data_IF_494676636198
#
_entry.id   IF_494676636198
#
_cell.length_a   1.000
_cell.length_b   1.000
_cell.length_c   1.000
_cell.angle_alpha   90.00
_cell.angle_beta   90.00
_cell.angle_gamma   90.00
#
_symmetry.space_group_name_H-M   'P 1'
#
loop_
_entity.id
_entity.type
_entity.pdbx_description
1 polymer ?
#
# COMPACT_ATOMS: atom_id res chain seq x y z
N UNK A 1 -17.23 7.98 -29.71
CA UNK A 1 -16.21 9.01 -29.12
C UNK A 1 -14.98 8.66 -29.09
N UNK A 2 -13.95 8.51 -30.01
CA UNK A 2 -12.41 7.37 -29.42
C UNK A 2 -11.67 7.57 -27.93
N UNK A 3 -11.38 7.25 -27.64
CA UNK A 3 -10.35 7.35 -26.39
C UNK A 3 -9.28 7.77 -27.26
N UNK A 4 -8.54 9.30 -26.60
CA UNK A 4 -7.18 9.69 -27.96
C UNK A 4 -6.05 8.51 -27.60
N UNK A 5 -5.73 8.41 -28.57
CA UNK A 5 -4.66 7.50 -28.96
C UNK A 5 -3.48 7.85 -28.34
N UNK A 6 -3.47 9.60 -27.88
CA UNK A 6 -2.23 10.38 -27.49
C UNK A 6 -1.70 9.91 -25.74
N UNK A 7 -3.22 9.17 -24.92
CA UNK A 7 -3.07 9.05 -23.75
C UNK A 7 -2.51 7.47 -23.51
N UNK A 8 -2.60 6.67 -23.94
CA UNK A 8 -1.94 5.34 -24.17
C UNK A 8 -0.67 5.44 -25.03
N UNK A 9 -0.26 6.80 -25.80
CA UNK A 9 1.07 6.71 -26.51
C UNK A 9 1.57 7.53 -24.76
N UNK A 10 1.00 7.90 -24.45
CA UNK A 10 1.96 8.86 -23.13
C UNK A 10 2.30 8.02 -22.10
N UNK A 11 1.72 6.79 -21.95
CA UNK A 11 1.87 5.57 -20.84
C UNK A 11 2.91 4.68 -21.44
N UNK A 12 2.50 4.45 -22.74
CA UNK A 12 3.91 3.80 -23.11
C UNK A 12 4.60 4.28 -23.55
N UNK A 13 5.21 5.22 -24.13
CA UNK A 13 6.48 6.38 -24.63
C UNK A 13 6.89 6.97 -23.08
N UNK A 14 6.20 6.68 -22.07
CA UNK A 14 6.73 7.38 -20.68
C UNK A 14 8.36 6.26 -20.39
N UNK A 15 9.58 6.65 -20.81
CA UNK A 15 10.60 5.79 -20.76
C UNK A 15 10.92 6.20 -19.27
N UNK A 16 9.95 4.67 -18.66
CA UNK A 16 9.77 4.38 -17.31
C UNK A 16 11.56 3.86 -16.59
N UNK A 17 12.07 4.76 -17.33
CA UNK A 17 13.56 3.26 -16.98
C UNK A 17 13.97 3.30 -15.44
N UNK A 18 13.43 4.52 -14.78
CA UNK A 18 13.88 4.45 -13.65
C UNK A 18 12.90 4.98 -13.29
N UNK A 19 10.89 4.84 -12.44
CA UNK A 19 10.62 5.22 -11.62
C UNK A 19 11.32 5.69 -10.42
N UNK A 20 10.79 7.51 -10.14
CA UNK A 20 11.21 7.66 -8.87
C UNK A 20 10.27 7.62 -7.62
N UNK A 21 9.30 7.32 -7.98
CA UNK A 21 8.36 6.58 -7.18
C UNK A 21 7.14 5.97 -7.59
N UNK A 22 7.02 4.48 -7.37
CA UNK A 22 5.54 3.80 -8.02
C UNK A 22 4.94 3.64 -6.77
N UNK A 23 3.20 3.96 -6.66
CA UNK A 23 2.66 3.68 -6.02
C UNK A 23 1.44 2.36 -6.80
N UNK A 24 0.69 1.31 -6.06
CA UNK A 24 0.06 0.66 -6.32
C UNK A 24 -1.09 0.32 -5.15
N UNK A 25 -1.99 0.29 -5.46
CA UNK A 25 -2.93 0.54 -4.73
C UNK A 25 -4.09 -0.22 -5.22
N UNK A 26 -4.77 -1.48 -4.13
CA UNK A 26 -5.47 -2.51 -4.79
C UNK A 26 -7.04 -2.16 -5.15
N UNK A 27 -7.57 -2.11 -6.14
CA UNK A 27 -8.90 -2.50 -6.67
C UNK A 27 -10.41 -3.20 -6.04
N UNK A 28 -11.18 -2.78 -5.62
CA UNK A 28 -11.84 -3.60 -5.16
C UNK A 28 -13.54 -3.36 -6.23
N UNK A 29 -13.75 -4.52 -7.08
CA UNK A 29 -15.30 -4.22 -7.92
C UNK A 29 -15.35 -2.99 -8.86
N UNK A 30 -14.31 -2.47 -9.45
CA UNK A 30 -14.29 -1.20 -10.41
C UNK A 30 -13.91 0.09 -9.38
N UNK A 31 -13.73 -0.03 -8.36
CA UNK A 31 -13.79 0.90 -7.33
C UNK A 31 -12.69 1.12 -6.60
N UNK A 32 -11.44 2.27 -6.77
CA UNK A 32 -10.25 2.48 -5.46
C UNK A 32 -10.79 2.54 -4.09
N UNK A 33 -11.26 1.25 -2.94
CA UNK A 33 -10.92 1.51 -1.65
C UNK A 33 -10.46 2.59 -0.94
N UNK A 34 -10.26 3.37 0.11
CA UNK A 34 -9.04 4.33 0.53
C UNK A 34 -8.78 5.30 -0.22
N UNK A 35 -9.77 5.81 -1.18
CA UNK A 35 -8.69 6.86 -1.90
C UNK A 35 -8.18 8.06 -1.24
N UNK A 36 -9.45 8.65 -0.23
CA UNK A 36 -8.98 9.23 0.53
C UNK A 36 -7.49 9.53 1.43
N UNK A 37 -7.22 8.03 1.82
CA UNK A 37 -6.41 7.59 2.26
C UNK A 37 -5.10 7.56 1.75
N UNK A 38 -4.75 6.97 0.52
CA UNK A 38 -4.16 6.92 -0.42
C UNK A 38 -3.28 8.29 -0.94
N UNK A 39 -4.29 9.22 -1.31
CA UNK A 39 -4.32 10.43 -1.53
C UNK A 39 -3.12 11.28 -1.18
N UNK A 40 -4.04 11.35 0.70
CA UNK A 40 -3.22 12.04 1.75
C UNK A 40 -1.77 11.29 1.71
N UNK A 41 -1.59 10.03 1.93
CA UNK A 41 -0.21 9.36 1.98
C UNK A 41 0.56 9.81 0.92
N UNK A 42 -0.03 9.64 -0.21
CA UNK A 42 1.19 10.27 -1.46
C UNK A 42 1.59 11.69 -1.30
N UNK A 43 0.09 13.02 -1.07
CA UNK A 43 0.62 14.19 -0.30
C UNK A 43 1.78 14.63 -0.03
N UNK A 44 2.24 13.67 1.37
CA UNK A 44 3.39 13.86 2.55
C UNK A 44 4.68 12.89 1.69
N UNK A 45 4.32 11.93 0.48
CA UNK A 45 5.65 11.23 0.11
C UNK A 45 6.51 12.32 -0.89
N UNK A 46 8.15 11.85 -0.55
CA UNK A 46 8.91 12.93 -1.06
C UNK A 46 9.43 11.86 -2.93
N UNK A 47 9.66 13.32 -3.84
CA UNK A 47 10.01 12.44 -4.94
C UNK A 47 11.49 14.05 -5.38
N UNK A 48 12.22 13.17 -5.57
CA UNK A 48 13.16 14.16 -5.87
C UNK A 48 13.96 15.30 -4.76
N UNK A 49 13.82 14.91 -3.78
CA UNK A 49 14.07 15.23 -2.26
C UNK A 49 12.83 16.71 -1.69
N UNK A 50 11.93 16.82 -2.67
CA UNK A 50 10.68 17.87 -2.47
C UNK A 50 9.24 16.86 -2.40
N UNK A 51 8.34 17.41 -1.52
CA UNK A 51 6.99 17.05 -1.30
C UNK A 51 6.58 16.70 -2.59
N UNK A 52 6.01 16.02 -2.86
CA UNK A 52 4.46 15.97 -3.45
C UNK A 52 3.89 16.94 -3.97
N UNK A 53 3.52 18.14 -4.66
CA UNK A 53 2.86 18.99 -5.24
C UNK A 53 1.32 18.77 -4.81
N UNK A 54 0.94 19.93 -4.21
CA UNK A 54 -0.54 19.91 -4.45
C UNK A 54 -0.98 19.83 -5.82
N UNK A 55 -0.38 20.33 -6.73
CA UNK A 55 -0.91 20.40 -8.14
C UNK A 55 -1.02 19.01 -8.28
N UNK A 56 -0.41 17.99 -8.30
CA UNK A 56 0.16 16.57 -8.51
C UNK A 56 -1.34 15.91 -7.55
N UNK A 57 -1.65 16.12 -6.35
CA UNK A 57 -2.42 15.50 -5.87
C UNK A 57 -3.90 15.67 -6.36
N UNK A 58 -4.08 17.28 -6.62
CA UNK A 58 -5.31 17.57 -7.61
C UNK A 58 -5.25 16.60 -8.96
N UNK A 59 -4.28 16.83 -9.95
CA UNK A 59 -4.24 15.82 -10.76
C UNK A 59 -4.87 14.30 -11.16
N UNK A 60 -4.06 13.60 -9.76
CA UNK A 60 -4.11 12.36 -9.42
C UNK A 60 -5.64 11.97 -9.11
N UNK A 61 -6.50 13.13 -8.59
CA UNK A 61 -7.86 12.91 -8.23
C UNK A 61 -8.62 13.03 -9.21
N UNK A 62 -8.07 13.96 -10.26
CA UNK A 62 -8.96 14.28 -11.10
C UNK A 62 -9.03 13.27 -11.95
N UNK A 63 -8.10 12.66 -12.03
CA UNK A 63 -7.69 11.00 -13.20
C UNK A 63 -7.81 9.71 -12.63
N UNK A 64 -8.12 9.89 -11.18
CA UNK A 64 -8.49 8.52 -11.05
C UNK A 64 -9.72 7.77 -11.25
N UNK A 65 -10.88 8.69 -11.28
CA UNK A 65 -12.22 8.12 -11.87
C UNK A 65 -11.95 8.03 -13.29
N UNK A 66 -11.74 8.50 -14.26
CA UNK A 66 -11.53 8.47 -15.57
C UNK A 66 -10.44 7.11 -15.91
N UNK A 67 -9.66 6.74 -15.12
CA UNK A 67 -8.82 5.77 -15.39
C UNK A 67 -9.40 4.46 -14.61
N UNK A 68 -9.65 4.57 -13.63
CA UNK A 68 -11.24 3.30 -13.18
C UNK A 68 -11.76 3.24 -14.37
N UNK A 69 -12.83 3.99 -14.84
CA UNK A 69 -13.84 3.51 -15.66
C UNK A 69 -13.20 2.96 -17.16
N UNK A 70 -12.08 3.24 -17.32
CA UNK A 70 -11.50 2.50 -18.80
C UNK A 70 -10.86 0.86 -18.11
N UNK A 71 -10.01 1.12 -17.38
CA UNK A 71 -8.77 0.19 -16.77
C UNK A 71 -9.84 -0.97 -15.65
N UNK A 72 -10.80 -0.95 -15.00
CA UNK A 72 -11.27 -1.38 -13.97
C UNK A 72 -12.63 -2.35 -14.62
N UNK A 73 -12.67 -2.01 -16.26
CA UNK A 73 -13.63 -3.27 -16.93
C UNK A 73 -13.19 -4.38 -17.18
N UNK A 74 -11.87 -4.02 -17.53
CA UNK A 74 -11.10 -5.66 -17.73
C UNK A 74 -10.46 -6.32 -16.31
N UNK A 75 -10.28 -4.86 -15.30
CA UNK A 75 -9.38 -5.58 -14.36
C UNK A 75 -10.36 -4.83 -13.10
N UNK A 76 -11.61 -5.42 -13.00
CA UNK A 76 -12.19 -5.07 -11.76
C UNK A 76 -11.91 -4.89 -9.92
N UNK A 77 -10.52 -6.04 -9.76
CA UNK A 77 -10.35 -6.33 -8.88
C UNK A 77 -8.82 -6.21 -8.87
N UNK A 78 -8.21 -5.40 -9.83
CA UNK A 78 -6.67 -5.03 -10.04
C UNK A 78 -6.26 -4.16 -9.51
N UNK A 79 -5.34 -3.39 -10.02
CA UNK A 79 -4.80 -2.55 -9.37
C UNK A 79 -3.93 -1.12 -10.16
N UNK A 80 -4.65 0.04 -9.38
CA UNK A 80 -4.17 1.07 -9.98
C UNK A 80 -2.72 1.20 -9.45
N UNK A 81 -2.17 1.59 -10.53
CA UNK A 81 -0.69 2.34 -11.23
C UNK A 81 -0.64 3.48 -11.29
N UNK A 82 0.11 3.99 -9.88
CA UNK A 82 0.50 5.67 -10.12
C UNK A 82 1.99 5.64 -10.40
N UNK A 83 2.80 6.15 -11.72
CA UNK A 83 4.00 5.92 -11.41
C UNK A 83 4.65 7.48 -11.38
N UNK A 84 5.67 7.84 -10.87
CA UNK A 84 5.90 9.47 -10.72
C UNK A 84 7.87 9.34 -11.40
N UNK A 85 8.39 10.60 -12.48
CA UNK A 85 9.73 10.67 -12.49
C UNK A 85 10.15 11.51 -11.90
N UNK A 86 11.26 11.96 -11.73
CA UNK A 86 12.13 12.70 -11.00
C UNK A 86 11.82 14.04 -11.38
N UNK A 87 11.26 14.67 -11.86
CA UNK A 87 10.83 15.59 -13.19
C UNK A 87 9.12 16.16 -12.22
N UNK A 88 8.46 15.30 -11.74
CA UNK A 88 7.00 15.30 -11.82
C UNK A 88 6.37 15.15 -12.40
N UNK A 89 6.61 14.34 -13.89
CA UNK A 89 5.78 13.28 -14.66
C UNK A 89 5.35 12.38 -13.64
N UNK A 90 3.85 12.74 -14.20
CA UNK A 90 3.10 11.29 -13.77
C UNK A 90 2.72 10.62 -14.53
N UNK A 91 2.31 9.34 -14.51
CA UNK A 91 1.31 8.50 -15.54
C UNK A 91 0.28 7.63 -14.34
N UNK A 92 -1.06 7.32 -14.88
CA UNK A 92 -1.54 6.49 -13.98
C UNK A 92 -2.53 5.57 -14.94
N UNK A 93 -2.47 4.10 -14.94
CA UNK A 93 -2.92 2.95 -15.25
C UNK A 93 -3.41 1.61 -14.48
N UNK A 94 -4.48 0.68 -14.82
CA UNK A 94 -5.15 0.12 -14.05
C UNK A 94 -4.47 -1.32 -14.73
N UNK A 95 -3.79 -2.57 -13.92
CA UNK A 95 -3.34 -3.70 -14.32
C UNK A 95 -3.93 -4.58 -13.80
N UNK A 96 -3.90 -6.50 -13.75
CA UNK A 96 -4.34 -7.15 -13.04
C UNK A 96 -3.47 -7.30 -11.57
N UNK A 97 -4.40 -7.83 -10.69
CA UNK A 97 -3.26 -7.95 -9.33
C UNK A 97 -2.88 -9.45 -9.86
N UNK A 98 -1.51 -9.51 -9.25
CA UNK A 98 -0.88 -10.67 -9.12
C UNK A 98 -0.81 -10.85 -7.43
N UNK A 99 -0.96 -12.11 -7.18
CA UNK A 99 -0.90 -12.96 -5.70
C UNK A 99 0.66 -12.78 -5.38
N UNK A 100 0.61 -12.46 -3.96
CA UNK A 100 2.07 -12.63 -3.63
C UNK A 100 1.82 -14.11 -3.14
N UNK A 101 2.97 -14.92 -3.82
CA UNK A 101 3.11 -16.26 -3.73
C UNK A 101 3.95 -16.40 -2.50
N UNK A 102 5.09 -15.78 -2.35
CA UNK A 102 6.40 -16.08 -1.50
C UNK A 102 6.16 -15.19 -0.13
N UNK A 103 5.29 -15.90 0.42
CA UNK A 103 4.40 -15.95 1.82
C UNK A 103 4.75 -16.27 3.66
N UNK A 104 6.31 -16.78 3.33
CA UNK A 104 7.57 -17.16 4.30
C UNK A 104 7.63 -15.82 5.07
N UNK A 105 7.98 -16.21 6.17
CA UNK A 105 8.23 -14.76 7.22
C UNK A 105 9.61 -14.00 6.79
N UNK A 106 10.29 -14.57 5.97
CA UNK A 106 12.23 -14.29 5.45
C UNK A 106 11.53 -13.46 4.51
N UNK A 107 10.52 -14.16 3.46
CA UNK A 107 10.07 -13.24 2.14
C UNK A 107 9.37 -12.08 2.65
N UNK A 108 8.21 -12.14 3.66
CA UNK A 108 7.87 -10.78 4.15
C UNK A 108 8.53 -9.88 4.43
N UNK A 109 9.50 -9.99 5.73
CA UNK A 109 10.34 -9.26 6.21
C UNK A 109 11.37 -9.10 5.40
N UNK A 110 12.22 -9.27 4.17
CA UNK A 110 12.68 -8.71 3.28
C UNK A 110 11.96 -7.61 2.31
N UNK A 111 10.71 -7.88 2.31
CA UNK A 111 9.81 -7.60 1.62
C UNK A 111 9.72 -5.64 2.16
N UNK A 112 9.33 -5.95 3.26
CA UNK A 112 9.12 -5.12 4.52
C UNK A 112 10.06 -4.00 4.56
N UNK A 113 11.07 -4.93 4.90
CA UNK A 113 12.88 -4.36 4.86
C UNK A 113 13.34 -3.45 3.16
N UNK A 114 12.70 -3.98 2.45
CA UNK A 114 13.10 -3.25 0.82
C UNK A 114 12.04 -1.67 0.99
N UNK A 115 10.58 -2.15 1.15
CA UNK A 115 10.08 -0.89 1.85
C UNK A 115 10.19 0.03 2.44
N UNK A 116 11.12 -0.35 3.90
CA UNK A 116 11.80 0.56 4.80
C UNK A 116 12.65 1.59 3.87
N UNK A 117 13.24 0.53 3.30
CA UNK A 117 14.73 1.45 2.60
C UNK A 117 14.04 2.16 1.13
N UNK A 118 12.47 2.13 0.77
CA UNK A 118 11.83 3.59 0.19
C UNK A 118 11.42 4.26 0.61
N UNK A 119 10.71 3.89 1.60
CA UNK A 119 10.03 4.78 3.02
C UNK A 119 10.94 6.10 3.17
N UNK A 120 12.64 5.52 3.32
CA UNK A 120 13.56 6.28 3.84
C UNK A 120 14.07 7.50 2.40
N UNK A 121 13.73 6.62 1.20
CA UNK A 121 13.61 7.91 0.44
C UNK A 121 12.39 9.22 -0.02
N UNK A 122 11.32 8.18 -0.14
CA UNK A 122 9.96 8.90 -0.68
C UNK A 122 9.10 9.08 0.88
N UNK A 123 10.00 9.23 1.92
CA UNK A 123 8.67 9.27 3.17
C UNK A 123 7.36 8.85 3.52
N UNK A 124 6.78 7.44 2.54
CA UNK A 124 6.35 6.87 3.30
C UNK A 124 6.34 5.39 2.99
N UNK A 125 6.05 4.28 3.94
CA UNK A 125 6.20 3.49 3.65
C UNK A 125 5.41 2.41 3.32
N UNK A 126 5.43 1.74 1.79
CA UNK A 126 4.50 1.07 1.18
C UNK A 126 3.66 -0.22 2.08
N UNK A 127 4.99 -0.77 2.34
CA UNK A 127 4.29 -2.01 3.22
C UNK A 127 4.89 -2.02 4.61
N UNK A 128 4.32 -2.51 5.09
CA UNK A 128 4.84 -2.65 6.63
C UNK A 128 4.67 -4.10 7.52
N UNK A 129 5.93 -4.71 8.28
CA UNK A 129 5.68 -5.38 9.18
C UNK A 129 4.90 -5.65 10.43
N UNK A 130 3.98 -6.37 10.77
CA UNK A 130 3.69 -6.45 11.86
C UNK A 130 3.69 -7.94 13.03
N UNK A 131 4.06 -7.79 14.27
CA UNK A 131 4.05 -9.51 14.51
C UNK A 131 2.63 -8.66 15.92
N UNK A 132 2.49 -10.20 16.35
CA UNK A 132 1.43 -10.41 17.67
C UNK A 132 2.11 -10.91 18.69
N UNK A 133 2.29 -10.44 19.47
CA UNK A 133 2.78 -11.25 21.04
C UNK A 133 1.99 -10.92 22.26
N UNK A 134 1.25 -12.53 22.56
CA UNK A 134 0.21 -12.01 24.09
C UNK A 134 -0.92 -11.28 23.70
N UNK A 135 -1.53 -11.09 22.38
CA UNK A 135 -2.66 -10.39 21.64
C UNK A 135 -2.23 -8.71 21.53
N UNK A 136 -0.86 -7.98 22.38
CA UNK A 136 -0.18 -7.37 21.87
C UNK A 136 0.42 -7.13 20.51
N UNK A 137 0.32 -6.20 20.02
CA UNK A 137 0.88 -5.12 18.23
C UNK A 137 2.40 -4.67 18.80
N UNK A 138 3.17 -5.63 17.61
CA UNK A 138 3.84 -4.68 17.25
C UNK A 138 4.59 -4.31 15.56
N UNK A 139 4.58 -2.75 15.59
CA UNK A 139 4.69 -2.48 14.22
C UNK A 139 6.58 -2.11 13.47
N UNK A 140 6.87 -2.75 12.57
CA UNK A 140 8.12 -2.20 12.17
C UNK A 140 7.76 -0.93 11.31
N UNK A 141 8.12 -0.17 11.99
CA UNK A 141 7.81 1.42 11.96
C UNK A 141 7.82 2.17 13.01
N UNK A 142 8.21 3.71 12.81
CA UNK A 142 8.02 4.78 13.99
C UNK A 142 6.94 5.07 13.95
N UNK A 143 6.77 5.29 14.99
CA UNK A 143 5.07 6.03 15.30
C UNK A 143 4.94 7.45 14.82
N UNK A 144 5.54 7.92 14.51
CA UNK A 144 5.57 9.35 13.59
C UNK A 144 5.90 9.05 12.32
N UNK A 145 5.82 8.39 11.54
CA UNK A 145 6.38 8.10 10.24
C UNK A 145 4.65 8.43 9.61
N UNK A 146 4.94 8.72 7.95
CA UNK A 146 3.93 8.79 7.54
C UNK A 146 3.34 7.36 6.81
N UNK A 147 2.10 6.62 7.16
CA UNK A 147 1.58 5.33 6.57
C UNK A 147 0.65 5.06 5.68
N UNK A 148 1.22 4.40 5.03
CA UNK A 148 0.19 4.06 3.73
C UNK A 148 -1.47 3.68 4.14
N UNK A 149 -1.84 3.83 2.68
CA UNK A 149 -3.35 3.36 3.38
C UNK A 149 -3.64 2.94 4.14
N UNK A 150 -3.35 1.55 3.58
CA UNK A 150 -3.68 0.25 4.45
C UNK A 150 -3.41 0.29 6.06
N UNK A 151 -1.82 0.53 6.60
CA UNK A 151 -1.39 0.48 7.17
C UNK A 151 -2.23 1.36 8.43
N UNK A 152 -2.49 2.69 7.21
CA UNK A 152 -3.04 3.81 8.32
C UNK A 152 -4.77 3.62 9.17
N UNK A 153 -5.56 2.37 7.99
CA UNK A 153 -6.79 2.13 8.28
C UNK A 153 -6.40 1.12 9.50
N UNK A 154 -5.79 0.49 9.72
CA UNK A 154 -5.27 -1.13 10.21
C UNK A 154 -4.87 -0.13 11.87
N UNK A 155 -4.29 0.43 11.82
CA UNK A 155 -3.84 1.25 13.33
C UNK A 155 -5.35 2.11 13.38
N UNK A 156 -6.28 2.53 13.14
CA UNK A 156 -7.58 3.03 13.47
C UNK A 156 -8.49 1.59 13.86
N UNK A 157 -8.49 1.19 12.97
CA UNK A 157 -9.07 -0.17 13.21
C UNK A 157 -9.02 -1.09 14.89
N UNK A 158 -7.42 -0.86 15.50
CA UNK A 158 -7.12 -1.23 16.30
C UNK A 158 -6.94 -0.05 17.63
N UNK A 159 -7.15 0.81 17.20
CA UNK A 159 -7.28 1.87 17.97
C UNK A 159 -8.88 2.10 18.46
N UNK A 160 -9.38 1.81 17.64
CA UNK A 160 -11.05 1.61 17.73
C UNK A 160 -11.48 0.46 18.53
N UNK A 161 -10.47 -0.73 18.75
CA UNK A 161 -10.34 -1.69 19.43
C UNK A 161 -10.03 -1.44 21.05
N UNK A 162 -9.08 -0.52 21.00
CA UNK A 162 -8.80 -0.34 22.54
C UNK A 162 -6.98 -1.15 22.40
N UNK A 163 -6.93 -1.81 21.16
CA UNK A 163 -5.58 -3.09 21.02
C UNK A 163 -4.72 -2.37 21.46
N UNK A 164 -3.46 -2.48 21.76
CA UNK A 164 -2.32 -2.36 22.01
C UNK A 164 -1.19 -2.48 21.18
N UNK A 165 -0.49 -1.21 20.92
CA UNK A 165 -0.10 -0.97 19.74
C UNK A 165 1.31 -0.57 20.18
N UNK A 166 2.63 -1.24 20.03
CA UNK A 166 3.97 -0.34 19.84
C UNK A 166 4.37 -0.24 18.62
N UNK A 167 5.28 0.31 18.36
CA UNK A 167 6.58 0.92 17.18
C UNK A 167 7.93 0.60 17.45
N UNK A 168 8.17 -0.18 16.38
CA UNK A 168 9.47 -0.34 16.67
C UNK A 168 10.45 -0.37 15.50
N UNK A 169 11.14 0.50 14.97
CA UNK A 169 11.99 0.66 13.58
C UNK A 169 13.04 -0.41 13.28
N UNK A 170 13.32 -1.27 14.37
CA UNK A 170 14.60 -2.27 14.21
C UNK A 170 13.77 -3.69 14.16
N UNK A 171 12.57 -3.77 14.19
CA UNK A 171 11.62 -4.67 13.94
C UNK A 171 11.98 -5.82 12.86
N UNK A 172 12.18 -5.26 12.00
CA UNK A 172 12.58 -6.26 10.71
C UNK A 172 13.76 -7.23 10.76
N UNK A 173 14.40 -6.23 11.33
CA UNK A 173 15.82 -6.84 12.06
C UNK A 173 15.72 -7.81 12.58
N UNK A 174 15.14 -7.64 13.91
CA UNK A 174 15.19 -8.18 14.99
C UNK A 174 14.33 -9.64 14.50
N UNK A 175 13.16 -9.55 13.89
CA UNK A 175 12.60 -10.71 13.55
C UNK A 175 13.16 -11.75 12.50
N UNK A 176 14.33 -11.06 11.89
CA UNK A 176 14.83 -11.71 10.74
C UNK A 176 16.51 -12.43 11.36
N UNK A 177 16.69 -11.54 12.33
CA UNK A 177 17.87 -12.44 13.32
C UNK A 177 17.59 -13.52 13.89
N UNK A 178 15.93 -13.38 14.44
CA UNK A 178 15.27 -14.42 15.29
C UNK A 178 15.95 -14.05 17.20
N UNK A 179 15.71 -13.10 16.91
CA UNK A 179 15.79 -12.07 18.01
C UNK A 179 14.42 -11.96 19.26
N UNK A 180 13.51 -11.91 18.13
CA UNK A 180 11.98 -11.21 18.52
C UNK A 180 11.34 -12.76 18.34
N UNK A 181 10.74 -12.85 19.83
CA UNK A 181 9.63 -13.53 19.87
C UNK A 181 8.27 -13.09 19.31
N UNK A 182 7.42 -13.77 18.84
CA UNK A 182 5.85 -13.35 18.27
C UNK A 182 5.37 -15.13 18.53
N UNK A 183 3.87 -14.79 18.49
CA UNK A 183 2.73 -15.34 18.13
C UNK A 183 2.72 -15.44 16.57
N UNK A 184 1.69 -14.35 15.83
CA UNK A 184 1.70 -14.07 14.71
C UNK A 184 2.67 -13.30 14.00
N UNK A 185 2.79 -13.00 12.91
CA UNK A 185 3.82 -12.57 12.10
C UNK A 185 2.80 -11.95 10.20
N UNK A 186 2.88 -10.94 10.07
CA UNK A 186 2.12 -10.08 8.89
C UNK A 186 2.85 -8.71 8.17
N UNK A 187 2.74 -8.98 6.72
CA UNK A 187 2.44 -7.96 6.21
C UNK A 187 1.67 -7.04 6.02
N UNK A 188 1.52 -5.92 6.29
CA UNK A 188 0.31 -5.09 5.58
C UNK A 188 0.59 -4.06 4.36
N UNK A 189 -0.10 -3.92 3.13
CA UNK A 189 0.03 -3.46 2.27
C UNK A 189 -1.02 -2.96 1.32
N UNK A 190 -0.64 -1.81 0.69
CA UNK A 190 -1.86 -0.98 -0.28
C UNK A 190 -2.27 -2.19 -1.44
N UNK A 191 -1.10 -2.87 -1.74
CA UNK A 191 -1.77 -3.55 -3.03
C UNK A 191 -1.92 -5.12 -1.86
N UNK A 192 -1.21 -5.65 -1.26
CA UNK A 192 -2.08 -7.54 -1.33
C UNK A 192 -2.58 -7.17 0.24
N UNK A 193 -2.88 -6.02 0.81
CA UNK A 193 -4.08 -5.78 2.14
C UNK A 193 -3.16 -6.33 3.23
N UNK A 194 -3.85 -7.72 4.16
CA UNK A 194 -3.06 -8.17 5.17
C UNK A 194 -2.71 -9.67 4.59
N UNK A 195 -1.10 -9.75 4.40
CA UNK A 195 -0.50 -11.60 4.21
C UNK A 195 0.14 -11.85 5.43
N UNK A 196 -0.49 -12.67 5.67
CA UNK A 196 0.31 -13.43 6.51
C UNK A 196 1.39 -14.61 6.66
N UNK A 197 2.68 -14.64 7.47
CA UNK A 197 3.82 -15.45 7.31
C UNK A 197 2.99 -16.71 7.17
N UNK A 198 3.75 -17.80 6.37
CA UNK A 198 3.30 -18.82 6.70
C UNK A 198 3.64 -19.83 7.61
N UNK A 199 4.50 -19.89 8.59
CA UNK A 199 5.31 -20.28 9.86
C UNK A 199 4.45 -19.45 10.99
N UNK A 200 3.71 -18.67 10.78
CA UNK A 200 3.25 -17.34 11.54
C UNK A 200 1.85 -16.92 11.61
N UNK A 201 0.92 -18.00 10.94
CA UNK A 201 -0.06 -17.62 11.02
C UNK A 201 -1.43 -17.72 12.15
N UNK A 202 -2.23 -16.40 12.43
CA UNK A 202 -2.88 -17.17 13.68
C UNK A 202 -4.22 -16.31 13.51
N UNK A 203 -5.31 -15.99 13.99
CA UNK A 203 -6.65 -15.71 14.10
C UNK A 203 -6.71 -14.14 14.37
N UNK A 204 -5.70 -13.27 14.68
CA UNK A 204 -5.89 -11.99 15.01
C UNK A 204 -5.41 -11.40 13.14
N UNK A 205 -4.05 -11.99 13.00
CA UNK A 205 -4.16 -11.40 11.23
C UNK A 205 -4.87 -11.83 10.15
N UNK A 206 -5.27 -13.09 10.40
CA UNK A 206 -7.31 -13.31 9.75
C UNK A 206 -8.49 -12.34 9.91
N UNK A 207 -8.76 -12.15 10.63
CA UNK A 207 -9.47 -11.04 11.16
C UNK A 207 -9.50 -10.01 10.91
N UNK A 208 -8.02 -9.58 11.18
CA UNK A 208 -8.15 -8.23 10.53
C UNK A 208 -8.30 -7.72 8.78
N UNK A 209 -7.62 -8.94 8.43
CA UNK A 209 -7.98 -8.96 7.22
C UNK A 209 -9.36 -9.67 6.22
N UNK A 210 -9.85 -9.97 7.15
CA UNK A 210 -11.71 -10.09 6.86
C UNK A 210 -11.65 -8.46 7.14
N UNK A 211 -11.76 -8.47 7.95
CA UNK A 211 -12.42 -6.72 8.35
C UNK A 211 -11.81 -5.80 7.21
N UNK A 212 -10.81 -5.74 6.67
CA UNK A 212 -10.28 -5.06 5.68
C UNK A 212 -11.00 -4.85 4.29
N UNK A 213 -11.47 -6.31 4.14
CA UNK A 213 -12.11 -6.86 2.90
C UNK A 213 -13.69 -6.31 2.80
N UNK A 214 -14.15 -5.96 3.97
CA UNK A 214 -15.42 -5.99 4.29
C UNK A 214 -15.23 -4.41 3.82
N UNK A 215 -14.01 -3.49 4.59
CA UNK A 215 -14.09 -2.11 3.97
C UNK A 215 -13.93 -1.93 2.77
N UNK A 216 -13.58 -2.80 2.06
CA UNK A 216 -13.28 -2.85 0.84
C UNK A 216 -14.32 -3.22 0.15
N UNK A 217 -15.02 -3.85 0.27
CA UNK A 217 -16.46 -4.10 -0.13
C UNK A 217 -17.13 -3.10 -0.19
N UNK A 218 -17.22 -2.47 1.31
CA UNK A 218 -18.42 -1.79 1.52
C UNK A 218 -17.94 0.09 0.53
N UNK A 219 -17.00 0.06 -0.15
CA UNK A 219 -16.88 1.27 -0.77
C UNK A 219 -17.49 0.50 -2.57
N UNK A 220 -17.91 -0.46 -2.68
CA UNK A 220 -18.62 -0.92 -3.70
C UNK A 220 -19.62 -0.17 -3.80
N UNK A 221 -20.41 0.50 -2.58
CA UNK A 221 -22.19 0.51 -2.46
C UNK A 221 -22.24 2.14 -2.97
N UNK A 222 -21.09 3.24 -3.18
CA UNK A 222 -21.41 4.02 -2.56
C UNK A 222 -21.24 5.17 -3.72
N UNK A 223 -21.17 4.33 -5.36
CA UNK A 223 -21.26 5.05 -6.87
C UNK A 223 -22.33 5.22 -7.15
#
# INVERSE_FOLDING_TARGET
MCMDTEELRAAQEFKADMPSLVCRWRLSGGTLPLENRHLRALGKRAVGGHTVSPHLIAWAKQHIEGTLKEGSLEHPDGVLMLVLDKNGKAAMAVGPYEVLHKTSLLSLSRRAQTAQKEGTKTNCVPETLWIVKDGQFEIGALGKEVFSGATSLVLDLLATRKCSVSFNKDLVKEVISGEKAFDEAFLVSDEHGIVQADEAKGSVGEKLKLDLQKLYAAAKGKN
#
